data_IF_389093833685
#
_entry.id   IF_389093833685
#
_cell.length_a   1.000
_cell.length_b   1.000
_cell.length_c   1.000
_cell.angle_alpha   90.00
_cell.angle_beta   90.00
_cell.angle_gamma   90.00
#
_symmetry.space_group_name_H-M   'P 1'
#
loop_
_entity.id
_entity.type
_entity.pdbx_description
1 polymer ?
#
# COMPACT_ATOMS: atom_id res chain seq x y z
N UNK A 1 12.47 -17.73 2.86
CA UNK A 1 11.05 -16.65 1.94
C UNK A 1 9.48 -17.23 0.96
N UNK A 2 9.87 -18.17 0.40
CA UNK A 2 8.61 -18.70 -0.38
C UNK A 2 7.49 -19.11 0.70
N UNK A 3 7.59 -19.88 1.60
CA UNK A 3 6.83 -20.37 2.66
C UNK A 3 5.60 -18.93 3.76
N UNK A 4 6.94 -18.27 3.61
CA UNK A 4 6.39 -17.15 4.99
C UNK A 4 5.18 -15.99 3.57
N UNK A 5 6.01 -15.94 2.14
CA UNK A 5 5.04 -15.27 1.56
C UNK A 5 3.56 -15.98 1.14
N UNK A 6 3.80 -16.90 0.92
CA UNK A 6 2.72 -17.78 0.60
C UNK A 6 1.79 -17.65 1.78
N UNK A 7 1.88 -17.87 2.98
CA UNK A 7 1.20 -17.75 4.45
C UNK A 7 0.94 -16.18 4.67
N UNK A 8 1.74 -15.25 4.07
CA UNK A 8 1.09 -13.73 3.88
C UNK A 8 -0.30 -13.28 2.89
N UNK A 9 0.43 -14.49 1.61
CA UNK A 9 -1.23 -14.19 0.66
C UNK A 9 -2.38 -14.70 1.07
N UNK A 10 -1.94 -15.75 1.59
CA UNK A 10 -3.47 -16.18 2.28
C UNK A 10 -4.09 -15.72 3.74
N UNK A 11 -3.46 -14.62 4.05
CA UNK A 11 -3.85 -13.99 5.51
C UNK A 11 -4.07 -14.84 6.31
N UNK A 12 -3.24 -15.72 6.41
CA UNK A 12 -3.19 -16.93 8.00
C UNK A 12 -2.14 -15.85 8.90
N UNK A 13 -1.53 -14.50 8.65
CA UNK A 13 -1.04 -14.08 10.20
C UNK A 13 -2.32 -12.58 10.65
N UNK A 14 -2.43 -12.31 12.15
CA UNK A 14 -3.20 -11.06 11.87
C UNK A 14 -1.97 -9.30 11.68
N UNK A 15 -2.50 -8.82 11.76
CA UNK A 15 -1.73 -7.55 11.66
C UNK A 15 -0.56 -7.24 12.72
N UNK A 16 -0.90 -7.90 13.58
CA UNK A 16 0.43 -7.92 15.26
C UNK A 16 1.81 -8.39 14.69
N UNK A 17 1.26 -9.99 14.33
CA UNK A 17 2.33 -10.99 13.36
C UNK A 17 2.58 -11.10 12.58
N UNK A 18 2.08 -9.97 11.84
CA UNK A 18 2.89 -9.42 10.49
C UNK A 18 3.95 -8.18 11.08
N UNK A 19 3.39 -7.23 11.94
CA UNK A 19 4.43 -6.31 12.85
C UNK A 19 5.88 -7.10 13.44
N UNK A 20 5.22 -8.78 13.78
CA UNK A 20 6.37 -8.91 14.52
C UNK A 20 7.77 -9.56 13.05
N UNK A 21 6.64 -10.30 12.84
CA UNK A 21 7.72 -10.70 11.46
C UNK A 21 8.32 -9.29 10.89
N UNK A 22 7.81 -8.09 10.52
CA UNK A 22 8.98 -7.11 9.67
C UNK A 22 9.90 -6.66 10.99
N UNK A 23 9.47 -6.65 11.89
CA UNK A 23 10.56 -6.10 12.80
C UNK A 23 11.55 -7.25 12.87
N UNK A 24 11.33 -8.67 13.08
CA UNK A 24 12.21 -9.61 12.50
C UNK A 24 12.91 -9.22 11.82
N UNK A 25 12.50 -9.30 10.09
CA UNK A 25 13.27 -9.55 9.38
C UNK A 25 14.11 -7.95 9.01
N UNK A 26 13.75 -6.78 10.20
CA UNK A 26 15.14 -5.79 10.27
C UNK A 26 15.88 -5.85 11.29
N UNK A 27 15.69 -6.78 12.35
CA UNK A 27 16.49 -7.44 13.16
C UNK A 27 17.90 -8.41 12.68
N UNK A 28 17.25 -8.82 11.30
CA UNK A 28 18.16 -9.58 10.91
C UNK A 28 18.83 -9.08 9.80
N UNK A 29 18.42 -7.47 9.14
CA UNK A 29 19.33 -6.96 8.41
C UNK A 29 18.44 -7.73 6.95
N UNK A 30 17.93 -7.73 6.30
CA UNK A 30 16.97 -8.71 5.24
C UNK A 30 15.90 -7.73 4.61
N UNK A 31 15.33 -6.55 5.52
CA UNK A 31 14.36 -5.83 5.51
C UNK A 31 14.17 -5.80 3.22
N UNK A 32 15.24 -5.31 3.21
CA UNK A 32 15.20 -5.30 1.39
C UNK A 32 14.84 -6.88 0.56
N UNK A 33 15.46 -7.69 1.13
CA UNK A 33 14.87 -9.32 0.40
C UNK A 33 13.89 -9.20 1.32
N UNK A 34 13.12 -8.80 1.76
CA UNK A 34 11.48 -9.09 2.61
C UNK A 34 10.66 -8.14 1.71
N UNK A 35 11.05 -7.18 1.50
CA UNK A 35 10.22 -6.08 0.68
C UNK A 35 9.87 -6.58 -0.78
N UNK A 36 11.06 -7.23 -1.25
CA UNK A 36 11.21 -7.49 -2.65
C UNK A 36 10.04 -8.60 -2.60
N UNK A 37 10.17 -9.69 -1.28
CA UNK A 37 9.25 -11.29 -2.01
C UNK A 37 8.15 -10.92 -1.76
N UNK A 38 7.82 -9.37 -0.81
CA UNK A 38 6.39 -8.76 -0.73
C UNK A 38 5.52 -8.42 -2.06
N UNK A 39 6.53 -7.25 -2.76
CA UNK A 39 6.08 -6.99 -4.11
C UNK A 39 5.53 -8.13 -5.23
N UNK A 40 5.89 -9.26 -5.10
CA UNK A 40 5.60 -10.61 -6.02
C UNK A 40 4.19 -10.97 -5.44
N UNK A 41 3.62 -10.56 -4.65
CA UNK A 41 2.37 -11.45 -4.15
C UNK A 41 1.36 -11.06 -4.60
N UNK A 42 0.46 -11.73 -5.13
CA UNK A 42 -0.67 -11.54 -5.94
C UNK A 42 -1.44 -11.14 -4.87
N UNK A 43 -1.59 -9.44 -5.28
CA UNK A 43 -2.17 -8.51 -4.28
C UNK A 43 -4.19 -8.65 -4.74
N UNK A 44 -4.41 -9.05 -5.76
CA UNK A 44 -5.73 -9.53 -6.47
C UNK A 44 -6.37 -10.15 -4.93
N UNK A 45 -5.48 -11.18 -4.51
CA UNK A 45 -5.89 -12.55 -3.96
C UNK A 45 -5.77 -11.85 -2.33
N UNK A 46 -4.87 -11.29 -2.23
CA UNK A 46 -4.52 -10.73 -1.05
C UNK A 46 -5.46 -9.86 -0.40
N UNK A 47 -5.99 -8.73 -1.48
CA UNK A 47 -7.06 -7.78 -1.02
C UNK A 47 -8.42 -8.86 -0.80
N UNK A 48 -8.75 -9.74 -1.73
CA UNK A 48 -10.21 -10.49 -1.66
C UNK A 48 -10.09 -11.14 0.00
N UNK A 49 -8.92 -11.84 0.39
CA UNK A 49 -9.00 -12.17 1.36
C UNK A 49 -8.86 -11.07 2.65
N UNK A 50 -8.54 -10.12 2.95
CA UNK A 50 -8.63 -8.77 3.51
C UNK A 50 -9.96 -8.16 3.84
N UNK A 51 -10.27 -7.97 2.50
CA UNK A 51 -11.95 -7.40 2.65
C UNK A 51 -13.08 -7.87 1.64
N UNK A 52 -12.60 -8.84 1.22
CA UNK A 52 -13.54 -9.14 0.42
C UNK A 52 -13.79 -9.02 -1.39
N UNK A 53 -14.17 -9.80 -2.10
CA UNK A 53 -14.50 -9.61 -3.26
C UNK A 53 -14.88 -7.85 -4.12
N UNK A 54 -14.13 -6.99 -5.04
CA UNK A 54 -14.13 -6.31 -5.52
C UNK A 54 -15.51 -5.85 -5.78
N UNK A 55 -16.61 -4.49 -5.78
CA UNK A 55 -17.32 -3.83 -6.13
C UNK A 55 -18.22 -4.77 -7.61
N UNK A 56 -19.41 -5.47 -7.73
CA UNK A 56 -19.97 -6.05 -8.63
C UNK A 56 -19.86 -5.40 -9.96
N UNK A 57 -19.76 -3.62 -9.72
CA UNK A 57 -20.19 -2.68 -10.70
C UNK A 57 -18.75 -2.40 -11.18
N UNK A 58 -17.50 -2.83 -10.65
CA UNK A 58 -16.38 -2.09 -11.04
C UNK A 58 -15.50 -2.84 -12.35
N UNK A 59 -15.72 -1.85 -13.25
CA UNK A 59 -14.69 -2.72 -14.45
C UNK A 59 -13.61 -2.88 -14.50
N UNK A 60 -12.93 -4.17 -14.65
CA UNK A 60 -11.46 -4.66 -14.40
C UNK A 60 -11.08 -4.40 -13.33
N UNK A 61 -11.33 -4.38 -12.41
CA UNK A 61 -11.12 -4.39 -10.67
C UNK A 61 -9.57 -5.33 -10.46
N UNK A 62 -8.74 -4.23 -9.85
CA UNK A 62 -7.65 -4.65 -9.30
C UNK A 62 -7.25 -4.40 -8.15
N UNK A 63 -6.17 -4.59 -7.20
CA UNK A 63 -6.08 -4.14 -6.14
C UNK A 63 -5.36 -3.29 -6.43
N UNK A 64 -5.39 -2.13 -5.90
CA UNK A 64 -4.14 -0.66 -6.01
C UNK A 64 -3.81 -0.67 -4.84
N UNK A 65 -2.85 -0.15 -4.97
CA UNK A 65 -1.84 0.59 -3.66
C UNK A 65 -2.02 1.82 -3.87
N UNK A 66 -2.83 2.84 -3.17
CA UNK A 66 -2.92 4.05 -2.71
C UNK A 66 -1.80 5.17 -3.13
N UNK A 67 -0.92 4.50 -1.86
CA UNK A 67 0.98 5.08 -2.27
C UNK A 67 1.29 3.89 -2.75
N UNK A 68 1.80 4.15 -4.34
CA UNK A 68 2.77 3.23 -5.15
C UNK A 68 3.41 2.16 -4.19
N UNK A 69 3.34 0.70 -4.41
CA UNK A 69 4.34 -0.46 -3.50
C UNK A 69 5.82 -0.07 -4.36
N UNK A 70 5.54 0.31 -5.32
CA UNK A 70 7.12 0.98 -6.40
C UNK A 70 6.98 1.98 -7.35
N UNK A 71 7.45 2.85 -7.69
CA UNK A 71 7.86 3.44 -8.78
C UNK A 71 8.40 3.46 -9.69
N UNK A 72 7.53 3.56 -11.09
CA UNK A 72 8.62 3.48 -12.39
C UNK A 72 9.65 4.76 -12.63
N UNK A 73 11.01 4.70 -13.23
CA UNK A 73 11.95 5.38 -13.28
C UNK A 73 12.12 6.40 -12.15
N UNK A 74 13.13 6.94 -11.65
CA UNK A 74 13.95 7.76 -11.05
C UNK A 74 13.02 8.66 -10.13
N UNK A 75 12.54 9.71 -10.93
CA UNK A 75 11.45 10.22 -9.91
C UNK A 75 10.48 9.97 -9.23
N UNK A 76 9.81 9.18 -9.88
CA UNK A 76 8.70 8.48 -8.92
C UNK A 76 8.94 7.01 -7.72
N UNK A 77 10.27 6.47 -8.04
CA UNK A 77 10.58 5.91 -6.88
C UNK A 77 10.67 6.72 -5.78
N UNK A 78 11.46 7.94 -5.97
CA UNK A 78 12.03 8.52 -4.98
C UNK A 78 10.44 9.34 -3.80
N UNK A 79 9.83 9.95 -5.39
CA UNK A 79 8.68 9.73 -4.33
C UNK A 79 8.01 9.15 -3.73
N UNK A 80 8.01 7.40 -3.84
CA UNK A 80 7.08 6.28 -3.06
C UNK A 80 8.05 5.94 -1.88
N UNK A 81 9.48 6.34 -2.26
CA UNK A 81 10.35 6.39 -0.98
C UNK A 81 10.31 7.45 0.11
N UNK A 82 9.44 8.28 -0.17
CA UNK A 82 9.44 9.66 1.12
C UNK A 82 8.30 9.13 1.36
N UNK A 83 7.20 8.39 0.46
CA UNK A 83 5.60 8.22 1.05
C UNK A 83 5.86 7.30 1.58
N UNK A 84 6.60 6.14 1.81
CA UNK A 84 6.60 5.18 2.42
C UNK A 84 7.54 5.32 3.73
N UNK A 85 8.70 6.69 3.81
CA UNK A 85 8.94 6.60 4.84
C UNK A 85 7.94 6.98 6.00
N UNK A 86 6.93 7.74 5.16
CA UNK A 86 6.18 8.47 6.23
C UNK A 86 4.53 7.74 6.47
N UNK A 87 4.69 6.75 5.62
CA UNK A 87 3.54 5.54 6.37
C UNK A 87 4.65 5.04 7.68
N UNK A 88 5.12 4.25 7.33
CA UNK A 88 6.23 3.66 8.66
C UNK A 88 6.49 4.81 9.72
N UNK A 89 6.90 6.20 9.46
CA UNK A 89 6.45 7.15 10.76
C UNK A 89 5.30 6.75 11.46
N UNK A 90 4.13 6.30 10.89
CA UNK A 90 3.07 5.93 11.62
C UNK A 90 2.74 4.69 12.07
N UNK A 91 3.61 3.54 11.67
CA UNK A 91 3.29 2.00 11.61
C UNK A 91 2.30 1.50 10.58
N UNK A 92 2.44 2.15 9.44
CA UNK A 92 1.83 1.82 8.57
C UNK A 92 2.81 0.64 7.69
N UNK A 93 2.54 -0.70 7.04
CA UNK A 93 3.04 -1.01 6.05
C UNK A 93 2.77 -0.81 4.98
N UNK A 94 3.48 -0.15 4.13
CA UNK A 94 3.09 0.82 2.47
C UNK A 94 2.79 -0.35 1.49
N UNK A 95 3.87 -2.36 1.68
CA UNK A 95 3.12 -2.68 0.82
C UNK A 95 2.18 -3.94 1.04
N UNK A 96 2.09 -4.43 2.49
CA UNK A 96 1.19 -4.98 3.22
C UNK A 96 0.28 -4.58 3.81
N UNK A 97 0.06 -3.30 4.45
CA UNK A 97 -0.73 -2.69 5.06
C UNK A 97 -2.51 -2.41 4.50
N UNK A 98 -3.15 -3.17 5.19
CA UNK A 98 -4.68 -2.92 4.71
C UNK A 98 -5.47 -1.21 4.02
N UNK A 99 -4.60 -0.63 4.73
CA UNK A 99 -5.00 0.99 4.79
C UNK A 99 -4.13 1.50 3.55
N UNK A 100 -3.21 1.11 3.19
CA UNK A 100 -2.90 1.31 1.76
C UNK A 100 -3.03 0.83 0.16
N UNK A 101 -4.55 -0.33 0.86
CA UNK A 101 -4.74 -0.79 -0.18
C UNK A 101 -6.47 -0.80 -0.52
N UNK A 102 -6.56 -0.60 -1.76
CA UNK A 102 -7.96 -0.82 -2.46
C UNK A 102 -8.34 -1.58 -3.38
N UNK A 103 -9.85 -1.89 -3.70
CA UNK A 103 -10.25 -1.77 -5.27
C UNK A 103 -10.56 -0.82 -5.88
N UNK A 104 -9.78 -0.54 -7.35
CA UNK A 104 -9.42 0.43 -7.94
C UNK A 104 -10.21 -0.59 -9.05
N UNK A 105 -10.58 0.65 -10.46
CA UNK A 105 -10.59 0.24 -11.91
C UNK A 105 -9.21 0.12 -12.28
N UNK A 106 -9.13 -0.63 -13.16
CA UNK A 106 -7.66 -0.71 -14.18
C UNK A 106 -7.61 -0.21 -15.24
N UNK A 107 -6.18 -0.05 -15.55
CA UNK A 107 -6.08 0.80 -17.05
C UNK A 107 -6.82 2.35 -17.50
N UNK A 108 -6.89 2.40 -15.73
CA UNK A 108 -7.76 4.25 -16.29
C UNK A 108 -6.22 4.70 -16.40
N UNK A 109 -6.18 6.17 -16.96
CA UNK A 109 -5.11 6.84 -17.51
C UNK A 109 -5.09 7.71 -16.58
N UNK A 110 -3.78 7.83 -16.08
CA UNK A 110 -3.32 8.73 -15.24
C UNK A 110 -3.74 8.16 -13.97
N UNK A 111 -3.94 7.24 -13.37
CA UNK A 111 -4.25 6.53 -12.21
C UNK A 111 -2.87 5.75 -11.69
N UNK A 112 -2.00 5.53 -12.87
CA UNK A 112 -0.56 5.02 -12.30
C UNK A 112 0.50 6.25 -12.84
N UNK A 113 0.11 7.39 -12.82
CA UNK A 113 0.81 8.66 -13.21
C UNK A 113 1.63 9.38 -11.81
N UNK A 114 3.18 9.55 -12.32
CA UNK A 114 3.61 11.00 -11.44
C UNK A 114 2.29 11.79 -10.54
N UNK A 115 2.09 12.49 -11.49
CA UNK A 115 0.77 13.46 -10.75
C UNK A 115 0.30 12.82 -10.32
N UNK A 116 -0.22 11.75 -10.27
CA UNK A 116 -0.84 10.80 -8.98
C UNK A 116 -0.28 10.75 -8.01
N UNK A 117 0.70 10.38 -8.44
CA UNK A 117 1.71 9.71 -6.83
C UNK A 117 1.82 10.81 -5.83
N UNK A 118 2.36 12.57 -6.91
CA UNK A 118 2.71 13.71 -6.25
C UNK A 118 1.37 14.09 -5.47
N UNK A 119 0.25 13.86 -5.79
CA UNK A 119 -0.76 14.52 -5.12
C UNK A 119 -1.24 13.40 -3.88
N UNK A 120 -0.69 11.98 -3.77
CA UNK A 120 -0.54 11.23 -2.74
C UNK A 120 0.13 11.70 -1.57
N UNK A 121 1.65 11.96 -1.96
CA UNK A 121 2.29 12.16 -0.99
C UNK A 121 2.60 13.71 -0.60
N UNK A 122 2.02 14.68 -1.04
CA UNK A 122 1.24 16.01 -1.02
C UNK A 122 0.65 15.80 0.04
N UNK A 123 -0.55 15.20 0.36
CA UNK A 123 -1.69 15.38 0.56
C UNK A 123 -0.95 14.50 1.92
N UNK A 124 -0.54 13.46 2.26
CA UNK A 124 -0.02 12.69 3.28
C UNK A 124 1.00 13.53 3.94
N UNK A 125 1.94 14.42 3.27
CA UNK A 125 2.97 15.85 4.09
C UNK A 125 2.04 16.59 4.74
N UNK A 126 1.35 16.98 4.01
CA UNK A 126 0.44 18.33 4.77
C UNK A 126 -0.09 17.67 6.04
N UNK A 127 -0.70 16.37 5.55
CA UNK A 127 -1.26 16.07 7.41
C UNK A 127 -0.23 15.69 8.12
N UNK A 128 1.02 15.45 7.60
CA UNK A 128 1.77 14.66 9.13
C UNK A 128 2.49 16.32 9.20
N UNK A 129 2.36 17.39 8.41
CA UNK A 129 3.12 18.68 8.78
C UNK A 129 1.94 19.42 10.01
N UNK A 130 0.56 19.35 9.91
CA UNK A 130 -0.42 19.65 10.55
C UNK A 130 -0.59 19.48 11.91
N UNK A 131 0.74 18.53 12.39
CA UNK A 131 0.73 18.12 13.84
C UNK A 131 -0.01 16.04 14.00
N UNK A 132 -0.49 15.35 12.83
CA UNK A 132 -1.26 14.25 12.20
C UNK A 132 -0.79 13.35 13.47
N UNK A 133 -2.15 12.33 13.76
CA UNK A 133 -1.92 10.61 14.60
C UNK A 133 -2.08 9.75 13.34
N UNK A 134 -1.99 8.41 13.84
CA UNK A 134 -2.48 7.56 12.92
C UNK A 134 -3.60 7.46 12.43
N UNK A 135 -4.94 8.01 12.58
CA UNK A 135 -5.95 7.92 12.31
C UNK A 135 -6.36 8.90 11.32
N UNK A 136 -5.33 10.04 11.18
CA UNK A 136 -5.74 11.50 10.68
C UNK A 136 -5.20 10.66 9.48
N UNK A 137 -3.78 9.95 8.96
CA UNK A 137 -3.26 9.51 7.81
C UNK A 137 -4.01 8.13 7.22
N UNK A 138 -4.71 7.72 8.28
CA UNK A 138 -5.48 6.37 8.02
C UNK A 138 -7.08 7.39 7.21
N UNK A 139 -7.45 8.17 7.59
CA UNK A 139 -8.54 9.01 7.19
C UNK A 139 -8.40 9.68 5.62
N UNK A 140 -6.81 10.11 5.58
CA UNK A 140 -6.66 10.65 4.09
C UNK A 140 -6.43 9.69 3.33
N UNK A 141 -5.51 8.48 3.94
CA UNK A 141 -5.78 7.80 2.94
C UNK A 141 -6.97 6.56 2.10
N UNK A 142 -8.30 6.86 3.41
CA UNK A 142 -8.93 6.02 2.56
C UNK A 142 -10.11 7.02 1.63
N UNK A 143 -9.70 8.66 2.03
CA UNK A 143 -10.23 9.29 1.15
C UNK A 143 -9.24 9.30 -0.32
N UNK A 144 -8.13 9.27 -0.20
CA UNK A 144 -7.52 8.94 -1.56
C UNK A 144 -7.59 7.46 -2.26
N UNK A 145 -8.20 6.51 -1.44
CA UNK A 145 -8.86 5.23 -1.97
C UNK A 145 -9.99 5.52 -2.97
N UNK A 146 -10.92 5.83 -2.26
CA UNK A 146 -12.22 5.95 -2.75
C UNK A 146 -12.26 7.61 -3.89
N UNK A 147 -11.48 8.35 -4.16
CA UNK A 147 -10.77 8.86 -5.43
C UNK A 147 -10.59 8.18 -6.28
N UNK A 148 -9.99 6.88 -5.80
CA UNK A 148 -9.23 6.00 -6.85
C UNK A 148 -9.74 4.72 -7.27
N UNK A 149 -10.70 4.73 -6.30
CA UNK A 149 -11.73 3.80 -6.63
C UNK A 149 -12.81 3.97 -7.49
N UNK A 150 -12.96 5.61 -7.44
CA UNK A 150 -13.87 6.00 -8.90
C UNK A 150 -14.14 6.75 -9.76
N UNK A 151 -13.02 6.63 -10.11
CA UNK A 151 -12.08 7.07 -11.82
C UNK A 151 -12.67 6.30 -12.29
N UNK A 152 -13.31 6.40 -13.65
CA UNK A 152 -13.51 5.79 -15.00
C UNK A 152 -12.64 6.00 -15.99
#
# INVERSE_FOLDING_TARGET
MNKLKNAIQNNTFSVDELSEISKKMSDLGITKEYNEALIKLDFGKYLRGLIGEPPAAMIDPHAHHILFKKGLGEAQQKLVQEGQELLRKYGIDPIIGKENLVWAPNRVAGQHSIAALENVVNQLKAVDAAGADLDDIIEILEDLGKQAASRK
#
